data_IF_031980109551
#
_entry.id   IF_031980109551
#
_cell.length_a   1.000
_cell.length_b   1.000
_cell.length_c   1.000
_cell.angle_alpha   90.00
_cell.angle_beta   90.00
_cell.angle_gamma   90.00
#
_symmetry.space_group_name_H-M   'P 1'
#
loop_
_entity.id
_entity.type
_entity.pdbx_description
1 polymer ?
#
# COMPACT_ATOMS: atom_id res chain seq x y z
N UNK A 1 -34.12 44.75 18.38
CA UNK A 1 -34.04 43.64 19.15
C UNK A 1 -33.54 42.62 17.63
N UNK A 2 -32.89 41.96 18.25
CA UNK A 2 -32.93 40.06 17.52
C UNK A 2 -32.33 39.74 15.98
N UNK A 3 -30.52 39.85 15.26
CA UNK A 3 -30.63 39.30 14.39
C UNK A 3 -29.28 38.94 14.78
N UNK A 4 -28.59 38.28 15.92
CA UNK A 4 -27.27 38.19 16.34
C UNK A 4 -27.06 36.64 15.94
N UNK A 5 -28.57 36.14 16.46
CA UNK A 5 -28.71 34.40 16.64
C UNK A 5 -28.86 33.46 15.47
N UNK A 6 -27.36 33.61 14.63
CA UNK A 6 -27.77 32.76 13.62
C UNK A 6 -25.69 32.56 13.03
N UNK A 7 -25.10 32.56 14.23
CA UNK A 7 -23.95 31.92 13.85
C UNK A 7 -24.17 30.63 13.99
N UNK A 8 -24.53 29.88 12.98
CA UNK A 8 -25.10 28.41 12.02
C UNK A 8 -23.29 27.53 12.92
N UNK A 9 -23.92 26.95 13.93
CA UNK A 9 -22.59 26.07 14.65
C UNK A 9 -22.44 25.09 13.49
N UNK A 10 -20.70 25.42 13.25
CA UNK A 10 -20.76 24.35 12.11
C UNK A 10 -20.92 23.01 12.60
N UNK A 11 -21.82 22.79 11.75
CA UNK A 11 -22.20 21.10 11.79
C UNK A 11 -20.57 20.36 11.69
N UNK A 12 -20.29 19.49 12.57
CA UNK A 12 -19.00 18.71 13.16
C UNK A 12 -18.93 17.88 12.23
N UNK A 13 -18.26 18.07 10.83
CA UNK A 13 -18.25 16.61 9.86
C UNK A 13 -17.27 15.89 10.75
N UNK A 14 -17.33 14.48 11.21
CA UNK A 14 -15.69 13.88 11.79
C UNK A 14 -15.43 13.15 10.24
N UNK A 15 -13.90 13.49 10.22
CA UNK A 15 -12.96 13.22 9.11
C UNK A 15 -13.53 11.83 8.67
N UNK A 16 -13.81 10.89 7.66
CA UNK A 16 -13.95 9.58 7.59
C UNK A 16 -12.32 9.28 7.68
N UNK A 17 -12.21 7.77 8.32
CA UNK A 17 -10.71 6.84 8.76
C UNK A 17 -10.83 6.25 7.23
N UNK A 18 -9.49 6.63 7.18
CA UNK A 18 -9.23 6.02 5.47
C UNK A 18 -7.90 5.00 6.02
N UNK A 19 -8.09 4.05 5.46
CA UNK A 19 -6.87 2.81 5.37
C UNK A 19 -5.76 3.37 5.36
N UNK A 20 -4.69 2.61 6.34
CA UNK A 20 -3.10 3.19 5.80
C UNK A 20 -2.33 2.92 4.35
N UNK A 21 -1.72 3.87 3.82
CA UNK A 21 -1.23 4.01 2.51
C UNK A 21 0.40 3.22 2.56
N UNK A 22 1.06 3.37 3.93
CA UNK A 22 1.91 2.83 4.21
C UNK A 22 1.97 2.49 5.09
N UNK A 23 3.38 1.35 4.89
CA UNK A 23 3.53 0.16 6.01
C UNK A 23 5.21 -0.03 6.21
N UNK A 24 5.30 -0.94 7.32
CA UNK A 24 6.76 -1.24 7.83
C UNK A 24 7.50 -2.27 6.72
N UNK A 25 8.41 -1.98 6.31
CA UNK A 25 9.73 -2.74 5.66
C UNK A 25 9.81 -3.87 6.44
N UNK A 26 9.57 -5.27 6.26
CA UNK A 26 10.37 -6.06 7.04
C UNK A 26 12.26 -6.24 7.02
N UNK A 27 11.92 -5.69 6.14
CA UNK A 27 14.04 -5.63 5.54
C UNK A 27 14.59 -4.02 5.96
N UNK A 28 14.19 -3.29 6.05
CA UNK A 28 14.91 -2.09 6.89
C UNK A 28 14.16 -1.72 8.32
N UNK A 29 13.06 -2.36 8.57
CA UNK A 29 12.39 -1.60 9.74
C UNK A 29 11.06 -0.49 9.66
N UNK A 30 11.64 0.45 8.43
CA UNK A 30 10.93 1.89 8.19
C UNK A 30 9.63 1.89 7.78
N UNK A 31 9.08 2.28 8.36
CA UNK A 31 7.46 3.14 7.90
C UNK A 31 7.34 3.88 6.08
N UNK A 32 8.01 2.78 5.36
CA UNK A 32 7.92 3.42 4.05
C UNK A 32 7.65 2.44 2.90
N UNK A 33 6.89 1.27 3.25
CA UNK A 33 6.45 0.58 1.94
C UNK A 33 5.09 0.99 0.93
N UNK A 34 5.32 1.33 0.10
CA UNK A 34 4.04 1.46 -0.42
C UNK A 34 3.39 0.65 -1.50
N UNK A 35 2.64 0.58 -1.72
CA UNK A 35 1.85 -0.94 -2.44
C UNK A 35 1.10 -0.45 -3.68
N UNK A 36 1.42 -0.39 -4.52
CA UNK A 36 0.44 -0.29 -5.93
C UNK A 36 -0.34 -1.50 -6.41
N UNK A 37 -1.43 -1.27 -6.77
CA UNK A 37 -2.46 -2.44 -6.77
C UNK A 37 -2.98 -2.17 -8.35
N UNK A 38 -2.18 -2.92 -9.63
CA UNK A 38 -2.90 -3.18 -10.71
C UNK A 38 -4.14 -3.94 -11.12
N UNK A 39 -5.18 -3.80 -10.97
CA UNK A 39 -6.44 -4.60 -12.12
C UNK A 39 -5.96 -5.78 -13.09
N UNK A 40 -6.13 -6.74 -13.55
CA UNK A 40 -5.31 -7.12 -14.44
C UNK A 40 -6.90 -8.54 -15.04
N UNK A 41 -7.49 -8.37 -15.98
CA UNK A 41 -8.93 -9.87 -16.65
C UNK A 41 -7.48 -10.91 -16.88
N UNK A 42 -8.19 -12.01 -16.34
CA UNK A 42 -7.37 -13.11 -17.13
C UNK A 42 -8.04 -13.72 -18.13
N UNK A 43 -7.60 -14.13 -18.87
CA UNK A 43 -7.71 -14.99 -20.23
C UNK A 43 -9.46 -16.07 -19.74
N UNK A 44 -9.51 -16.06 -18.28
CA UNK A 44 -10.95 -17.19 -17.86
C UNK A 44 -12.02 -15.99 -17.74
N UNK A 45 -11.23 -14.51 -18.06
CA UNK A 45 -12.69 -13.80 -17.43
C UNK A 45 -12.84 -12.91 -15.83
N UNK A 46 -11.47 -13.49 -15.29
CA UNK A 46 -11.35 -13.02 -13.84
C UNK A 46 -10.39 -12.07 -13.40
N UNK A 47 -11.90 -11.07 -12.67
CA UNK A 47 -10.52 -9.45 -12.53
C UNK A 47 -9.42 -10.58 -11.03
N UNK A 48 -8.73 -10.32 -11.41
CA UNK A 48 -7.37 -10.41 -10.48
C UNK A 48 -6.65 -9.06 -10.41
N UNK A 49 -5.69 -9.20 -9.35
CA UNK A 49 -4.49 -7.90 -9.10
C UNK A 49 -3.68 -8.66 -8.99
N UNK A 50 -2.56 -7.29 -10.15
CA UNK A 50 -0.64 -7.41 -9.38
C UNK A 50 -0.66 -6.39 -8.68
N UNK A 51 -0.04 -6.88 -7.46
CA UNK A 51 0.36 -5.85 -6.71
C UNK A 51 2.27 -5.26 -7.01
N UNK A 52 2.29 -4.39 -7.08
CA UNK A 52 3.57 -3.89 -7.12
C UNK A 52 4.37 -3.46 -5.59
N UNK A 53 5.15 -3.75 -5.17
CA UNK A 53 5.54 -3.43 -3.57
C UNK A 53 6.96 -2.99 -4.02
N UNK A 54 7.20 -1.47 -3.59
CA UNK A 54 8.06 -0.70 -3.62
C UNK A 54 8.35 0.00 -2.32
N UNK A 55 9.73 -0.42 -1.52
CA UNK A 55 10.15 0.49 -0.61
C UNK A 55 10.91 1.68 -0.78
N UNK A 56 10.67 2.88 -0.23
CA UNK A 56 10.75 4.17 -0.69
C UNK A 56 11.99 4.29 -0.15
N UNK A 57 12.73 3.35 0.99
CA UNK A 57 14.07 3.77 1.68
C UNK A 57 15.03 3.80 0.23
N UNK A 58 16.13 4.78 0.13
CA UNK A 58 17.11 4.35 -0.27
C UNK A 58 18.35 3.62 -0.30
N UNK A 59 18.61 3.24 0.93
CA UNK A 59 19.61 2.15 1.28
C UNK A 59 18.85 0.42 1.44
N UNK A 60 17.63 0.24 0.77
CA UNK A 60 16.98 -1.26 1.13
C UNK A 60 16.54 -1.31 -0.67
N UNK A 61 15.57 -0.46 -1.24
CA UNK A 61 15.42 -0.28 -2.32
C UNK A 61 14.77 -1.40 -2.89
N UNK A 62 14.10 -2.11 -1.50
CA UNK A 62 12.51 -3.64 -1.95
C UNK A 62 12.02 -3.34 -2.90
N UNK A 63 12.02 -3.90 -4.15
CA UNK A 63 10.64 -4.42 -4.79
C UNK A 63 10.41 -5.78 -5.02
N UNK A 64 9.04 -5.50 -5.08
CA UNK A 64 8.71 -7.05 -4.93
C UNK A 64 7.17 -7.22 -6.41
N UNK A 65 7.23 -7.87 -6.32
CA UNK A 65 5.74 -8.34 -7.50
C UNK A 65 5.01 -9.40 -7.09
N UNK A 66 4.02 -8.96 -6.75
CA UNK A 66 2.83 -10.29 -6.27
C UNK A 66 1.75 -10.13 -7.23
N UNK A 67 1.74 -11.80 -8.25
CA UNK A 67 0.34 -11.51 -9.12
C UNK A 67 -0.33 -12.79 -8.39
N UNK A 68 -1.37 -12.57 -8.87
CA UNK A 68 -2.51 -13.81 -8.70
C UNK A 68 -3.52 -13.17 -7.41
N UNK A 69 -3.63 -12.15 -6.91
CA UNK A 69 -4.10 -11.48 -5.73
C UNK A 69 -5.58 -11.32 -6.31
N UNK A 70 -6.81 -11.78 -5.30
CA UNK A 70 -8.28 -11.83 -6.01
C UNK A 70 -8.85 -10.35 -6.06
N UNK A 71 -9.75 -9.96 -6.44
CA UNK A 71 -9.89 -8.45 -7.05
C UNK A 71 -10.66 -8.20 -5.88
N UNK A 72 -10.84 -9.01 -4.48
CA UNK A 72 -11.58 -8.32 -3.53
C UNK A 72 -10.10 -7.29 -2.09
N UNK A 73 -8.70 -8.24 -2.93
CA UNK A 73 -8.01 -7.57 -1.83
C UNK A 73 -7.53 -6.12 -1.98
N UNK A 74 -7.93 -5.98 -0.55
CA UNK A 74 -7.12 -4.20 -0.61
C UNK A 74 -5.72 -3.70 -0.14
N UNK A 75 -5.24 -3.04 -0.33
CA UNK A 75 -3.84 -2.23 0.41
C UNK A 75 -3.01 -3.38 1.38
N UNK A 76 -4.13 -3.51 2.21
CA UNK A 76 -3.91 -3.74 3.66
C UNK A 76 -3.70 -5.52 3.77
N UNK A 77 -4.56 -6.17 2.54
CA UNK A 77 -4.40 -7.38 2.85
C UNK A 77 -3.42 -7.82 1.88
N UNK A 78 -2.99 -7.13 1.02
CA UNK A 78 -1.98 -7.71 0.45
C UNK A 78 -0.48 -7.35 1.21
N UNK A 79 -0.45 -6.44 1.82
CA UNK A 79 0.60 -6.27 2.91
C UNK A 79 0.76 -7.44 3.63
N UNK A 80 -0.51 -7.99 4.22
CA UNK A 80 -0.35 -8.97 4.91
C UNK A 80 0.37 -10.47 4.17
N UNK A 81 -0.27 -10.50 2.92
CA UNK A 81 0.58 -11.45 2.23
C UNK A 81 1.52 -11.93 1.53
N UNK A 82 2.25 -10.47 1.25
CA UNK A 82 3.52 -9.87 1.18
C UNK A 82 4.46 -10.48 2.12
N UNK A 83 4.23 -10.03 3.88
CA UNK A 83 4.85 -10.99 4.86
C UNK A 83 4.94 -12.03 4.90
N UNK A 84 3.76 -12.94 4.62
CA UNK A 84 4.05 -14.33 4.69
C UNK A 84 4.59 -14.89 3.95
N UNK A 85 4.84 -14.22 2.34
CA UNK A 85 5.61 -14.99 1.36
C UNK A 85 7.03 -14.30 1.29
N UNK A 86 6.88 -13.44 2.34
CA UNK A 86 8.23 -13.00 2.35
C UNK A 86 9.31 -13.72 3.27
N UNK A 87 8.19 -13.98 4.26
CA UNK A 87 9.27 -15.20 5.66
C UNK A 87 9.17 -16.11 4.97
N UNK A 88 8.39 -17.00 4.23
CA UNK A 88 8.82 -18.39 3.15
C UNK A 88 9.92 -18.03 2.55
N UNK A 89 10.31 -16.85 1.48
CA UNK A 89 11.32 -16.92 0.53
C UNK A 89 10.68 -17.04 -0.86
N UNK A 90 9.59 -17.11 -1.25
CA UNK A 90 9.09 -17.93 -2.05
C UNK A 90 8.77 -16.11 -2.86
N UNK A 91 8.84 -15.24 -3.03
CA UNK A 91 9.38 -14.25 -3.89
C UNK A 91 10.09 -13.85 -4.75
N UNK A 92 9.92 -13.01 -5.88
CA UNK A 92 10.46 -12.62 -6.45
C UNK A 92 10.53 -10.99 -6.26
N UNK A 93 11.92 -11.08 -5.54
CA UNK A 93 12.49 -9.90 -4.81
C UNK A 93 13.53 -9.65 -5.95
N UNK A 94 13.19 -7.99 -5.74
CA UNK A 94 14.55 -7.32 -6.61
C UNK A 94 14.98 -6.12 -5.67
N UNK A 95 16.69 -6.10 -5.58
CA UNK A 95 16.82 -4.97 -4.73
C UNK A 95 17.65 -3.81 -5.77
N UNK A 96 16.30 -2.44 -6.55
CA UNK A 96 17.62 -1.67 -7.24
C UNK A 96 18.39 -0.84 -5.91
N UNK A 97 19.76 -1.48 -5.85
CA UNK A 97 20.58 -0.84 -5.03
C UNK A 97 21.11 0.73 -6.27
N UNK A 98 20.62 1.21 -5.20
CA UNK A 98 20.70 2.68 -5.53
C UNK A 98 22.22 2.99 -4.82
N UNK A 99 22.88 2.37 -5.59
CA UNK A 99 24.33 2.80 -6.23
C UNK A 99 24.54 4.10 -6.74
N UNK A 100 24.36 5.23 -5.67
CA UNK A 100 25.17 6.50 -6.13
C UNK A 100 26.49 6.68 -5.30
N UNK A 101 27.25 6.14 -5.94
CA UNK A 101 29.05 6.83 -5.65
C UNK A 101 29.03 7.94 -5.98
N UNK A 102 29.55 8.58 -4.72
CA UNK A 102 30.11 9.82 -5.38
C UNK A 102 30.25 10.77 -3.58
#
# INVERSE_FOLDING_TARGET
MGRRSRKRYKRFKPVQRTLPKVFQCPACGMMTLIIDLESYENELGEERKHALVKCMNPKCGLRAELSDLPSIYEVVDTYSKFLDKYSKGELTIWFEKGEQIE
#
